data_IF_872310322600
#
_entry.id   IF_872310322600
#
_cell.length_a   1.000
_cell.length_b   1.000
_cell.length_c   1.000
_cell.angle_alpha   90.00
_cell.angle_beta   90.00
_cell.angle_gamma   90.00
#
_symmetry.space_group_name_H-M   'P 1'
#
loop_
_entity.id
_entity.type
_entity.pdbx_description
1 polymer ?
#
# COMPACT_ATOMS: atom_id res chain seq x y z
N UNK A 1 -0.70 25.95 -22.65
CA UNK A 1 0.45 25.75 -21.22
C UNK A 1 -0.11 24.17 -21.04
N UNK A 2 -1.07 23.62 -20.56
CA UNK A 2 -1.78 22.48 -20.22
C UNK A 2 -1.68 21.24 -21.35
N UNK A 3 -2.44 21.63 -22.70
CA UNK A 3 -1.59 20.68 -23.47
C UNK A 3 -0.54 20.19 -24.25
N UNK A 4 0.53 21.39 -23.72
CA UNK A 4 2.04 21.61 -24.22
C UNK A 4 2.52 20.51 -23.38
N UNK A 5 2.13 20.97 -21.75
CA UNK A 5 3.05 19.79 -20.70
C UNK A 5 2.33 18.40 -20.94
N UNK A 6 0.89 17.94 -21.15
CA UNK A 6 0.68 16.75 -21.73
C UNK A 6 1.11 15.80 -22.53
N UNK A 7 1.66 16.86 -23.95
CA UNK A 7 1.95 16.04 -25.18
C UNK A 7 3.64 15.97 -24.92
N UNK A 8 4.63 17.19 -24.14
CA UNK A 8 5.73 16.79 -24.19
C UNK A 8 6.17 15.74 -23.64
N UNK A 9 5.63 15.43 -22.73
CA UNK A 9 6.05 13.68 -22.01
C UNK A 9 5.74 12.63 -22.81
N UNK A 10 4.78 12.74 -22.86
CA UNK A 10 4.29 11.59 -24.68
C UNK A 10 5.16 11.52 -25.76
N UNK A 11 5.63 12.82 -26.45
CA UNK A 11 6.29 12.54 -27.41
C UNK A 11 7.67 12.48 -27.07
N UNK A 12 8.54 13.05 -25.49
CA UNK A 12 9.41 12.15 -25.21
C UNK A 12 9.66 10.98 -25.28
N UNK A 13 8.36 10.30 -24.58
CA UNK A 13 8.37 8.64 -24.55
C UNK A 13 8.04 7.89 -25.84
N UNK A 14 7.60 8.87 -26.97
CA UNK A 14 7.31 8.33 -28.52
C UNK A 14 7.70 7.52 -28.86
N UNK A 15 9.24 6.90 -28.58
CA UNK A 15 9.66 5.52 -29.16
C UNK A 15 9.73 4.52 -28.21
N UNK A 16 9.73 4.68 -27.68
CA UNK A 16 9.48 3.76 -26.30
C UNK A 16 7.97 2.95 -26.26
N UNK A 17 6.96 4.15 -26.71
CA UNK A 17 5.60 3.69 -26.63
C UNK A 17 5.20 3.30 -27.99
N UNK A 18 5.59 3.88 -29.19
CA UNK A 18 5.27 3.21 -30.19
C UNK A 18 6.17 1.38 -30.90
N UNK A 19 7.28 1.79 -29.73
CA UNK A 19 7.94 0.16 -30.29
C UNK A 19 7.17 -1.02 -29.24
N UNK A 20 7.07 -0.25 -27.99
CA UNK A 20 5.98 -1.27 -27.45
C UNK A 20 4.52 -1.78 -27.51
N UNK A 21 3.92 -0.60 -29.12
CA UNK A 21 2.45 -0.73 -29.31
C UNK A 21 3.12 -1.95 -30.53
N UNK A 22 4.00 -1.61 -31.37
CA UNK A 22 4.49 -2.96 -32.69
C UNK A 22 4.85 -4.02 -32.17
N UNK A 23 5.07 -4.13 -30.80
CA UNK A 23 5.77 -5.52 -30.14
C UNK A 23 4.41 -6.44 -29.61
N UNK A 24 3.65 -5.58 -29.25
CA UNK A 24 2.52 -6.00 -28.48
C UNK A 24 1.53 -6.87 -29.15
N UNK A 25 1.71 -6.22 -31.20
CA UNK A 25 1.16 -7.20 -32.29
C UNK A 25 1.67 -8.63 -32.52
N UNK A 26 2.91 -8.89 -31.83
CA UNK A 26 3.50 -10.09 -32.39
C UNK A 26 3.59 -11.00 -30.28
N UNK A 27 3.12 -10.66 -29.62
CA UNK A 27 3.38 -11.00 -28.41
C UNK A 27 2.05 -11.45 -27.79
N UNK A 28 2.04 -11.91 -26.75
CA UNK A 28 0.70 -12.91 -25.91
C UNK A 28 0.14 -11.77 -25.65
N UNK A 29 0.01 -10.06 -25.67
CA UNK A 29 -0.87 -9.13 -25.57
C UNK A 29 -1.20 -8.88 -26.49
N UNK A 30 -1.82 -9.56 -27.79
CA UNK A 30 -2.33 -9.71 -28.73
C UNK A 30 -3.30 -10.10 -29.17
N UNK A 31 -3.95 -10.59 -30.39
CA UNK A 31 -4.79 -11.65 -30.55
C UNK A 31 -4.20 -13.12 -30.65
N UNK A 32 -5.15 -13.60 -29.92
CA UNK A 32 -4.25 -15.30 -29.75
C UNK A 32 -4.72 -15.87 -30.90
N UNK A 33 -4.04 -16.16 -31.78
CA UNK A 33 -4.10 -17.23 -32.97
C UNK A 33 -4.38 -18.58 -32.26
N UNK A 34 -4.38 -19.15 -31.40
CA UNK A 34 -4.74 -20.18 -30.44
C UNK A 34 -6.55 -19.97 -30.22
N UNK A 35 -7.51 -21.05 -31.00
CA UNK A 35 -8.64 -20.85 -31.32
C UNK A 35 -9.71 -22.02 -30.49
N UNK A 36 -8.74 -22.74 -29.79
CA UNK A 36 -9.53 -24.09 -28.93
C UNK A 36 -8.62 -23.83 -27.75
N UNK A 37 -9.56 -24.06 -26.53
CA UNK A 37 -9.05 -24.21 -25.23
C UNK A 37 -8.60 -25.65 -24.94
N UNK A 38 -8.04 -26.18 -24.33
CA UNK A 38 -7.05 -27.32 -23.65
C UNK A 38 -8.25 -28.17 -23.46
N UNK A 39 -9.67 -27.99 -23.13
CA UNK A 39 -10.65 -28.91 -23.19
C UNK A 39 -11.25 -29.05 -24.49
N UNK A 40 -11.01 -28.46 -25.40
CA UNK A 40 -11.32 -28.99 -26.95
C UNK A 40 -12.48 -27.93 -27.34
N UNK A 41 -12.95 -27.02 -26.28
CA UNK A 41 -13.79 -26.29 -26.49
C UNK A 41 -13.26 -24.66 -27.52
N UNK A 42 -14.08 -24.30 -27.95
CA UNK A 42 -14.03 -22.45 -29.09
C UNK A 42 -13.31 -21.80 -27.75
N UNK A 43 -12.41 -21.14 -27.93
CA UNK A 43 -11.55 -19.93 -27.34
C UNK A 43 -12.02 -18.93 -27.98
N UNK A 44 -12.84 -17.76 -27.19
CA UNK A 44 -12.83 -16.72 -27.48
C UNK A 44 -12.00 -15.65 -27.81
N UNK A 45 -11.48 -15.34 -29.13
CA UNK A 45 -10.44 -14.44 -29.53
C UNK A 45 -10.27 -13.17 -28.73
N UNK A 46 -9.98 -13.14 -27.57
CA UNK A 46 -9.95 -11.62 -26.95
C UNK A 46 -8.85 -11.25 -27.83
N UNK A 47 -8.55 -9.42 -28.04
CA UNK A 47 -7.90 -8.64 -28.63
C UNK A 47 -6.87 -7.95 -27.63
N UNK A 48 -6.52 -8.61 -26.37
CA UNK A 48 -5.58 -8.47 -25.40
C UNK A 48 -5.39 -9.62 -24.12
N UNK A 49 -5.04 -9.21 -23.30
CA UNK A 49 -4.84 -10.34 -22.36
C UNK A 49 -6.20 -10.48 -21.62
N UNK A 50 -6.41 -11.64 -21.24
CA UNK A 50 -7.41 -12.08 -19.89
C UNK A 50 -7.41 -11.46 -19.14
N UNK A 51 -9.08 -10.95 -18.50
CA UNK A 51 -9.36 -9.72 -17.46
C UNK A 51 -8.79 -10.56 -16.45
N UNK A 52 -8.34 -12.17 -16.09
CA UNK A 52 -7.83 -12.47 -14.93
C UNK A 52 -6.38 -11.97 -14.22
N UNK A 53 -6.22 -12.41 -15.98
CA UNK A 53 -4.57 -12.05 -15.86
C UNK A 53 -4.17 -10.60 -15.41
N UNK A 54 -4.91 -9.56 -16.36
CA UNK A 54 -4.97 -8.34 -15.80
C UNK A 54 -5.37 -7.69 -14.87
N UNK A 55 -5.97 -8.39 -13.84
CA UNK A 55 -6.18 -8.41 -12.14
C UNK A 55 -5.93 -8.71 -11.78
N UNK A 56 -4.80 -9.62 -11.74
CA UNK A 56 -4.27 -10.74 -11.26
C UNK A 56 -3.56 -10.01 -9.80
N UNK A 57 -3.16 -9.34 -9.90
CA UNK A 57 -2.77 -8.03 -8.81
C UNK A 57 -3.37 -6.96 -8.50
N UNK A 58 -4.50 -6.93 -8.19
CA UNK A 58 -5.52 -6.40 -7.40
C UNK A 58 -5.33 -6.40 -5.71
N UNK A 59 -5.14 -5.02 -5.63
CA UNK A 59 -5.28 -5.00 -3.90
C UNK A 59 -7.14 -5.13 -3.27
N UNK A 60 -7.02 -5.62 -1.87
CA UNK A 60 -7.95 -5.83 -1.36
C UNK A 60 -8.33 -4.38 -0.80
N UNK A 61 -9.72 -4.43 -0.49
CA UNK A 61 -10.39 -2.55 -0.32
C UNK A 61 -9.44 -2.73 1.17
N UNK A 62 -9.44 -3.58 1.90
CA UNK A 62 -8.84 -3.41 3.06
C UNK A 62 -7.08 -3.77 3.19
N UNK A 63 -6.50 -4.11 2.37
CA UNK A 63 -5.61 -4.50 2.12
C UNK A 63 -4.75 -2.95 1.38
N UNK A 64 -5.71 -1.85 0.98
CA UNK A 64 -5.26 -0.57 0.76
C UNK A 64 -4.56 0.05 2.18
N UNK A 65 -4.99 -0.48 3.32
CA UNK A 65 -4.69 0.25 4.63
C UNK A 65 -2.73 -0.27 4.97
N UNK A 66 -2.23 -0.96 3.93
CA UNK A 66 -0.51 -1.20 4.21
C UNK A 66 -0.48 0.35 3.64
N UNK A 67 -0.73 0.91 2.81
CA UNK A 67 -0.40 2.85 2.65
C UNK A 67 0.07 3.68 4.15
N UNK A 68 -0.61 3.12 4.97
CA UNK A 68 -0.58 3.65 6.45
C UNK A 68 -0.10 2.61 7.38
N UNK A 69 -0.07 0.81 7.46
CA UNK A 69 -0.24 -0.10 8.53
C UNK A 69 0.98 -0.84 7.71
N UNK A 70 1.84 -1.10 7.53
CA UNK A 70 2.67 -1.60 6.43
C UNK A 70 2.52 -2.43 6.25
N UNK A 71 2.27 -3.47 7.66
CA UNK A 71 1.61 -5.06 7.90
C UNK A 71 0.37 -5.00 8.64
N UNK A 72 -0.52 -4.51 7.76
CA UNK A 72 -1.72 -4.08 8.49
C UNK A 72 -2.34 -6.31 7.63
N UNK A 73 -1.64 -6.58 6.86
CA UNK A 73 -1.99 -7.51 6.11
C UNK A 73 -1.14 -8.69 5.71
N UNK A 74 -0.06 -8.35 7.15
CA UNK A 74 1.12 -9.56 7.42
C UNK A 74 2.61 -9.18 6.41
N UNK A 75 2.36 -7.55 5.82
CA UNK A 75 4.12 -7.43 5.18
C UNK A 75 3.82 -7.87 3.54
N UNK A 76 5.33 -8.88 3.59
CA UNK A 76 5.32 -9.24 1.82
C UNK A 76 5.46 -10.49 2.02
N UNK A 77 5.47 -11.54 0.99
CA UNK A 77 5.00 -13.03 0.72
C UNK A 77 6.05 -13.64 1.34
N UNK A 78 7.32 -13.27 1.54
CA UNK A 78 8.79 -13.36 2.48
C UNK A 78 8.79 -13.20 3.69
N UNK A 79 7.94 -12.39 3.85
CA UNK A 79 8.00 -12.00 5.70
C UNK A 79 8.08 -13.41 6.60
N UNK A 80 9.30 -12.85 7.59
CA UNK A 80 10.05 -13.57 8.62
C UNK A 80 8.82 -13.94 9.67
N UNK A 81 8.74 -15.65 10.03
CA UNK A 81 7.78 -16.02 11.08
C UNK A 81 8.84 -15.28 12.60
N UNK A 82 8.68 -14.73 13.51
CA UNK A 82 9.27 -14.52 14.69
C UNK A 82 9.91 -15.62 15.58
N UNK A 83 11.06 -15.84 15.99
CA UNK A 83 11.90 -17.06 16.68
C UNK A 83 11.50 -17.42 18.03
N UNK A 84 10.60 -16.33 18.45
CA UNK A 84 9.63 -16.42 19.76
C UNK A 84 8.03 -17.15 19.69
N UNK A 85 8.02 -17.00 18.44
CA UNK A 85 6.35 -17.81 18.25
C UNK A 85 6.23 -19.14 18.06
N UNK A 86 5.07 -18.95 18.77
CA UNK A 86 4.67 -20.67 19.30
C UNK A 86 4.59 -21.38 17.55
N UNK A 87 3.93 -20.90 16.74
CA UNK A 87 3.97 -21.72 14.89
C UNK A 87 5.73 -21.56 15.24
N UNK A 88 7.04 -20.63 15.15
CA UNK A 88 8.14 -21.45 15.35
C UNK A 88 8.78 -22.73 16.25
N UNK A 89 8.01 -22.42 17.29
CA UNK A 89 8.15 -23.27 18.38
C UNK A 89 7.79 -24.81 17.90
N UNK A 90 6.34 -24.57 17.40
CA UNK A 90 5.78 -25.97 17.04
C UNK A 90 6.81 -26.48 15.42
N UNK A 91 7.17 -25.58 14.58
CA UNK A 91 8.18 -26.06 13.31
C UNK A 91 9.24 -26.72 14.06
N UNK A 92 9.81 -26.29 14.83
CA UNK A 92 11.06 -26.98 15.05
C UNK A 92 10.99 -27.79 16.41
N UNK A 93 9.68 -28.37 16.42
CA UNK A 93 9.58 -29.83 17.42
C UNK A 93 9.05 -30.56 16.16
N UNK A 94 8.94 -30.84 14.78
CA UNK A 94 8.61 -31.70 13.53
C UNK A 94 10.26 -31.87 13.41
N UNK A 95 10.01 -32.75 12.26
CA UNK A 95 11.28 -33.78 11.43
C UNK A 95 11.54 -32.49 10.76
N UNK A 96 12.92 -33.04 10.28
CA UNK A 96 13.69 -32.28 9.73
C UNK A 96 13.08 -31.32 8.02
N UNK A 97 12.07 -32.22 7.82
CA UNK A 97 11.94 -32.44 6.31
C UNK A 97 10.14 -31.97 6.41
N UNK A 98 9.31 -31.96 7.51
CA UNK A 98 8.09 -31.55 7.90
C UNK A 98 8.42 -29.93 8.21
N UNK A 99 9.17 -29.94 8.80
CA UNK A 99 9.91 -27.93 9.61
C UNK A 99 10.15 -28.11 8.11
N UNK A 100 11.35 -27.59 7.61
CA UNK A 100 11.29 -27.26 6.18
C UNK A 100 9.98 -26.91 5.42
N UNK A 101 8.60 -28.08 4.62
CA UNK A 101 7.76 -27.73 4.34
C UNK A 101 6.55 -26.72 4.82
N UNK A 102 6.91 -26.57 6.00
CA UNK A 102 5.67 -25.97 6.97
C UNK A 102 6.23 -24.28 6.98
N UNK A 103 7.56 -24.43 7.45
CA UNK A 103 8.23 -23.16 7.31
C UNK A 103 8.16 -22.34 6.07
N UNK A 104 8.26 -23.18 4.66
CA UNK A 104 8.25 -22.30 3.63
C UNK A 104 6.75 -22.15 3.13
N UNK A 105 5.62 -22.48 3.47
CA UNK A 105 4.58 -22.54 3.36
C UNK A 105 3.55 -21.72 4.47
N UNK A 106 4.22 -20.97 5.13
CA UNK A 106 3.54 -20.50 6.81
C UNK A 106 3.97 -19.02 5.92
N UNK A 107 3.02 -18.36 5.13
CA UNK A 107 3.31 -16.95 5.01
C UNK A 107 2.36 -16.46 6.10
N UNK A 108 2.90 -15.16 6.25
CA UNK A 108 2.28 -14.24 7.34
C UNK A 108 1.64 -13.54 6.52
N UNK A 109 1.91 -13.22 5.18
CA UNK A 109 1.00 -12.66 4.53
C UNK A 109 -0.42 -12.95 3.99
N UNK A 110 -0.93 -12.22 4.21
CA UNK A 110 -2.35 -12.79 4.33
C UNK A 110 -3.24 -11.99 3.16
N UNK A 111 -3.03 -11.03 2.57
CA UNK A 111 -3.99 -10.21 1.12
C UNK A 111 -4.42 -10.76 -0.11
N UNK A 112 -5.31 -10.17 -0.96
CA UNK A 112 -5.52 -10.99 -1.98
C UNK A 112 -4.67 -10.62 -3.20
N UNK A 113 -3.21 -10.15 -3.06
CA UNK A 113 -2.16 -10.51 -3.97
C UNK A 113 -1.60 -11.81 -4.37
N UNK A 114 -1.23 -12.66 -5.19
CA UNK A 114 -0.38 -13.97 -5.24
C UNK A 114 0.94 -13.73 -4.43
N UNK A 115 1.59 -12.87 -4.90
CA UNK A 115 3.04 -12.50 -4.36
C UNK A 115 3.02 -11.04 -3.97
N UNK A 116 3.87 -10.38 -2.93
CA UNK A 116 3.71 -9.05 -2.67
C UNK A 116 5.61 -8.87 -2.03
N UNK A 117 6.12 -8.36 -2.76
CA UNK A 117 7.29 -8.19 -2.71
C UNK A 117 8.06 -7.38 -0.71
N UNK A 118 7.29 -6.74 -0.98
CA UNK A 118 7.08 -5.28 -0.16
C UNK A 118 5.60 -4.77 -0.05
N UNK A 119 4.72 -4.48 1.48
CA UNK A 119 3.69 -3.25 1.44
C UNK A 119 3.56 -2.23 0.55
N UNK A 120 3.06 -1.84 0.33
CA UNK A 120 3.13 -0.01 -0.43
C UNK A 120 3.09 0.20 0.77
N UNK A 121 4.00 1.29 1.29
CA UNK A 121 4.25 2.24 2.40
C UNK A 121 4.55 3.44 2.63
N UNK A 122 3.28 4.76 2.78
CA UNK A 122 3.46 6.04 2.62
C UNK A 122 4.38 6.72 3.77
N UNK A 123 4.01 5.82 4.83
CA UNK A 123 4.35 6.17 6.47
C UNK A 123 3.09 6.94 6.63
N UNK A 124 3.20 6.41 8.39
CA UNK A 124 2.06 6.83 9.03
C UNK A 124 2.42 8.58 9.59
N UNK A 125 3.19 8.79 9.61
CA UNK A 125 3.68 10.26 9.85
C UNK A 125 3.33 11.12 8.61
N UNK A 126 3.61 10.68 7.59
CA UNK A 126 2.96 11.51 6.34
C UNK A 126 2.26 11.03 6.21
N UNK A 127 1.10 10.10 6.45
CA UNK A 127 -0.66 10.28 5.88
C UNK A 127 -1.02 11.29 7.69
N UNK A 128 -0.70 11.53 8.65
CA UNK A 128 -1.13 12.22 9.64
C UNK A 128 -0.71 13.33 9.05
N UNK A 129 0.46 13.76 8.42
CA UNK A 129 0.89 15.24 7.94
C UNK A 129 -0.52 15.95 6.43
N UNK A 130 -0.94 14.69 5.94
CA UNK A 130 -1.32 14.88 4.88
C UNK A 130 -2.82 14.91 4.80
N UNK A 131 -3.46 14.43 6.35
CA UNK A 131 -4.70 14.94 6.68
C UNK A 131 -4.85 16.12 7.70
N UNK A 132 -3.67 16.71 8.29
CA UNK A 132 -3.54 18.20 8.86
C UNK A 132 -3.64 19.28 7.43
N UNK A 133 -2.74 18.64 5.87
CA UNK A 133 -3.36 19.44 4.76
C UNK A 133 -4.41 19.33 4.53
N UNK A 134 -5.53 18.67 4.28
CA UNK A 134 -6.88 18.46 3.92
C UNK A 134 -7.78 19.32 4.53
N UNK A 135 -7.31 19.80 6.08
CA UNK A 135 -8.08 20.93 7.05
C UNK A 135 -7.16 22.45 6.66
N UNK A 136 -6.32 22.07 6.10
CA UNK A 136 -5.67 23.00 6.19
C UNK A 136 -5.81 24.39 4.56
N UNK A 137 -5.39 23.49 3.74
CA UNK A 137 -5.12 23.83 2.42
C UNK A 137 -6.65 23.90 1.66
N UNK A 138 -6.94 25.02 1.31
CA UNK A 138 -8.39 24.97 0.72
C UNK A 138 -7.97 26.16 -0.89
N UNK A 139 -7.74 25.38 -1.45
CA UNK A 139 -7.35 25.97 -2.79
C UNK A 139 -7.59 24.44 -4.27
N UNK A 140 -7.38 24.72 -5.36
CA UNK A 140 -7.64 23.91 -6.57
C UNK A 140 -6.68 23.06 -6.06
N UNK A 141 -5.75 22.75 -6.01
CA UNK A 141 -4.79 22.21 -5.44
C UNK A 141 -4.99 21.00 -4.71
N UNK A 142 -5.95 20.99 -3.36
CA UNK A 142 -6.37 20.03 -3.06
C UNK A 142 -7.71 19.27 -3.80
N UNK A 143 -8.39 20.21 -4.42
CA UNK A 143 -9.87 19.23 -5.56
C UNK A 143 -8.80 18.10 -5.82
N UNK A 144 -7.80 18.41 -6.89
CA UNK A 144 -7.40 17.49 -8.50
C UNK A 144 -6.62 16.28 -7.50
N UNK A 145 -5.40 16.89 -6.46
CA UNK A 145 -4.78 15.86 -5.96
C UNK A 145 -5.46 14.96 -5.05
N UNK A 146 -6.95 14.84 -4.81
CA UNK A 146 -7.78 14.00 -3.36
C UNK A 146 -8.43 13.41 -4.64
N UNK A 147 -8.79 13.83 -6.02
CA UNK A 147 -9.42 13.52 -6.73
C UNK A 147 -8.46 12.09 -7.68
N UNK A 148 -7.22 12.29 -7.87
CA UNK A 148 -6.19 11.64 -8.47
C UNK A 148 -5.81 10.16 -7.42
N UNK A 149 -5.59 10.89 -5.99
CA UNK A 149 -5.53 9.43 -5.00
C UNK A 149 -7.24 8.97 -5.40
N UNK A 150 -8.12 9.27 -5.28
CA UNK A 150 -9.56 8.82 -5.13
C UNK A 150 -9.77 7.39 -6.32
N UNK A 151 -9.24 8.22 -7.51
CA UNK A 151 -9.06 7.56 -9.02
C UNK A 151 -7.92 6.40 -8.67
N UNK A 152 -6.81 6.36 -8.53
CA UNK A 152 -5.70 5.43 -8.16
C UNK A 152 -5.89 4.42 -7.14
N UNK A 153 -6.98 4.82 -6.16
CA UNK A 153 -6.79 3.70 -5.23
C UNK A 153 -8.24 3.28 -5.37
N UNK A 154 -9.04 3.64 -5.92
CA UNK A 154 -10.10 2.78 -6.78
C UNK A 154 -9.72 1.87 -7.92
N UNK A 155 -8.67 2.44 -9.08
CA UNK A 155 -8.14 1.31 -9.99
C UNK A 155 -7.28 0.04 -9.43
N UNK A 156 -6.60 0.40 -8.34
CA UNK A 156 -5.78 -0.60 -7.38
C UNK A 156 -6.63 -1.43 -7.06
N UNK A 157 -7.82 -1.52 -6.69
CA UNK A 157 -8.38 -2.95 -6.59
C UNK A 157 -8.81 -3.08 -7.79
N UNK A 158 -8.65 -3.38 -8.82
CA UNK A 158 -8.86 -4.04 -9.96
C UNK A 158 -10.33 -5.31 -9.88
N UNK A 159 -9.63 -6.57 -9.69
CA UNK A 159 -10.52 -7.60 -9.44
C UNK A 159 -12.15 -6.83 -8.20
N UNK A 160 -11.77 -6.75 -7.15
CA UNK A 160 -12.34 -5.72 -5.93
C UNK A 160 -13.03 -4.93 -6.57
N UNK A 161 -12.91 -4.00 -7.47
CA UNK A 161 -13.79 -2.59 -7.65
C UNK A 161 -13.91 -3.24 -9.95
N UNK A 162 -14.60 -4.34 -9.95
CA UNK A 162 -14.85 -4.67 -11.30
C UNK A 162 -15.45 -3.63 -11.80
N UNK A 163 -16.59 -3.07 -11.78
CA UNK A 163 -17.24 -1.70 -12.48
C UNK A 163 -16.26 -0.94 -13.02
N UNK A 164 -15.30 -0.29 -12.48
CA UNK A 164 -14.15 0.87 -12.84
C UNK A 164 -13.32 0.07 -13.73
N UNK A 165 -12.99 -1.49 -13.78
CA UNK A 165 -12.07 -2.05 -14.40
C UNK A 165 -11.65 -2.58 -15.61
N UNK A 166 -13.66 -2.95 -15.98
CA UNK A 166 -14.46 -3.10 -17.19
C UNK A 166 -14.23 -2.30 -17.83
N UNK A 167 -15.19 -0.88 -17.30
CA UNK A 167 -15.15 0.13 -18.17
C UNK A 167 -13.38 0.43 -18.49
N UNK A 168 -12.49 0.20 -17.72
CA UNK A 168 -11.48 0.82 -18.28
C UNK A 168 -10.45 -0.40 -19.48
N UNK A 169 -11.15 -1.50 -19.08
CA UNK A 169 -10.41 -2.59 -20.40
C UNK A 169 -11.33 -2.42 -21.29
N UNK A 170 -12.72 -2.18 -21.50
CA UNK A 170 -13.48 -1.84 -22.47
C UNK A 170 -13.18 -0.82 -23.24
N UNK A 171 -12.72 0.50 -22.72
CA UNK A 171 -12.45 1.95 -23.28
C UNK A 171 -11.71 2.78 -23.61
N UNK A 172 -10.56 2.53 -22.21
CA UNK A 172 -9.61 3.04 -22.19
C UNK A 172 -8.58 2.20 -23.13
N UNK A 173 -7.89 2.90 -23.91
CA UNK A 173 -6.66 2.34 -24.78
C UNK A 173 -5.55 1.87 -24.46
N UNK A 174 -5.21 1.15 -24.63
CA UNK A 174 -4.25 -0.16 -24.23
C UNK A 174 -4.26 -0.58 -22.92
N UNK A 175 -5.21 -0.16 -22.15
CA UNK A 175 -5.63 -0.94 -20.40
C UNK A 175 -5.52 -2.33 -20.99
N UNK A 176 -5.98 -3.15 -21.90
CA UNK A 176 -6.10 -4.69 -21.89
C UNK A 176 -4.53 -5.12 -22.31
N UNK A 177 -3.84 -4.37 -22.45
CA UNK A 177 -2.28 -4.72 -22.85
C UNK A 177 -1.11 -5.07 -21.17
N UNK A 178 -1.75 -4.29 -20.59
CA UNK A 178 -0.82 -4.39 -19.06
C UNK A 178 -1.38 -5.54 -17.97
N UNK A 179 -0.46 -5.93 -17.15
CA UNK A 179 -1.03 -6.23 -16.01
C UNK A 179 -0.62 -5.64 -15.30
N UNK A 180 -0.90 -6.04 -13.27
CA UNK A 180 -0.72 -5.28 -12.42
C UNK A 180 -1.35 -4.00 -12.04
N UNK A 181 -2.62 -4.12 -11.90
CA UNK A 181 -3.19 -3.03 -12.24
C UNK A 181 -3.24 -1.89 -10.68
N UNK A 182 -2.76 -2.93 -9.63
CA UNK A 182 -1.88 -2.47 -8.13
C UNK A 182 -0.54 -1.32 -8.39
N UNK A 183 0.36 -1.59 -9.79
CA UNK A 183 1.04 -0.31 -9.89
C UNK A 183 0.45 0.93 -10.00
N UNK A 184 -0.58 1.16 -9.91
CA UNK A 184 -1.81 2.35 -10.16
C UNK A 184 -1.39 3.44 -8.69
N UNK A 185 -0.98 2.13 -7.80
CA UNK A 185 -0.49 3.15 -6.06
C UNK A 185 0.21 4.34 -6.11
N UNK A 186 1.34 4.18 -7.28
CA UNK A 186 2.54 5.25 -7.49
C UNK A 186 1.66 6.31 -7.24
N UNK A 187 0.93 6.64 -7.89
CA UNK A 187 0.40 8.16 -8.25
C UNK A 187 -0.26 8.39 -6.52
N UNK A 188 -0.78 7.45 -5.85
CA UNK A 188 -1.16 7.96 -4.51
C UNK A 188 0.26 8.25 -3.66
N UNK A 189 1.18 7.21 -3.97
CA UNK A 189 2.47 7.49 -2.81
C UNK A 189 3.13 8.97 -3.44
N UNK A 190 3.02 9.42 -4.59
CA UNK A 190 3.29 10.41 -4.98
C UNK A 190 2.40 11.79 -4.72
N UNK A 191 1.42 11.64 -4.83
CA UNK A 191 0.22 12.57 -4.31
C UNK A 191 0.01 12.87 -2.61
N UNK A 192 0.17 12.11 -1.97
CA UNK A 192 0.05 12.05 -0.28
C UNK A 192 1.61 12.89 0.43
N UNK A 193 2.96 12.80 -0.36
CA UNK A 193 3.60 13.53 0.63
C UNK A 193 3.81 14.81 0.13
N UNK A 194 3.59 15.08 -1.24
CA UNK A 194 3.49 16.55 -2.22
C UNK A 194 1.85 17.07 -1.53
N UNK A 195 1.28 16.72 -1.03
CA UNK A 195 0.24 17.39 -0.22
C UNK A 195 0.46 17.78 0.91
N UNK A 196 1.54 16.39 1.44
CA UNK A 196 1.59 16.98 2.99
C UNK A 196 2.77 18.16 3.20
N UNK A 197 3.67 18.41 2.31
CA UNK A 197 4.54 19.43 2.29
C UNK A 197 4.10 20.81 2.14
N UNK A 198 3.09 20.92 1.55
CA UNK A 198 1.55 22.07 1.11
C UNK A 198 1.21 22.13 2.36
N UNK A 199 0.70 21.53 2.98
CA UNK A 199 0.18 21.36 4.32
C UNK A 199 0.81 22.11 5.49
N UNK A 200 1.84 21.12 5.06
CA UNK A 200 3.45 21.77 6.31
C UNK A 200 3.42 23.12 6.05
N UNK A 201 3.66 23.61 4.83
CA UNK A 201 3.64 25.07 4.69
C UNK A 201 3.12 26.34 4.93
N UNK A 202 1.61 25.60 4.92
CA UNK A 202 0.49 26.47 5.28
C UNK A 202 0.54 26.33 6.91
N UNK A 203 0.66 24.96 7.80
CA UNK A 203 0.93 25.26 8.72
C UNK A 203 2.25 26.21 9.85
N UNK A 204 3.26 25.98 8.83
CA UNK A 204 4.32 27.18 9.53
C UNK A 204 4.09 28.60 9.51
N UNK A 205 2.75 28.71 8.39
CA UNK A 205 2.66 29.92 8.04
C UNK A 205 2.41 31.00 8.97
N UNK A 206 2.71 32.23 9.14
CA UNK A 206 2.57 33.06 9.72
C UNK A 206 0.59 33.63 9.67
N UNK A 207 0.50 33.43 8.43
CA UNK A 207 -0.76 33.93 7.34
C UNK A 207 -2.05 32.89 8.58
N UNK A 208 -1.66 31.44 8.66
CA UNK A 208 -2.31 30.60 9.53
C UNK A 208 -3.16 30.89 11.06
N UNK A 209 -4.06 31.45 10.94
CA UNK A 209 -4.46 31.32 12.93
C UNK A 209 -4.18 30.47 13.63
N UNK A 210 -3.80 31.03 14.81
CA UNK A 210 -3.40 29.65 15.82
C UNK A 210 -4.65 28.74 15.93
N UNK A 211 -5.73 28.88 16.43
CA UNK A 211 -7.14 28.28 16.22
C UNK A 211 -6.98 27.29 14.91
N UNK A 212 -7.34 27.79 13.87
CA UNK A 212 -7.09 26.90 12.56
C UNK A 212 -6.07 25.81 12.40
N UNK A 213 -4.77 25.90 13.07
CA UNK A 213 -3.58 24.63 13.34
C UNK A 213 -4.22 24.30 14.58
N UNK A 214 -4.24 24.49 15.48
CA UNK A 214 -5.28 23.93 16.72
C UNK A 214 -6.35 22.86 16.42
N UNK A 215 -7.26 23.38 15.42
CA UNK A 215 -8.44 22.66 15.09
C UNK A 215 -7.92 21.43 14.14
N UNK A 216 -6.88 21.80 13.06
CA UNK A 216 -6.54 21.29 12.13
C UNK A 216 -5.97 19.77 13.12
N UNK A 217 -5.01 20.20 13.82
CA UNK A 217 -4.37 19.07 14.49
C UNK A 217 -5.31 18.44 15.65
N UNK A 218 -6.26 19.21 16.16
CA UNK A 218 -7.17 18.07 17.00
C UNK A 218 -7.76 17.56 15.86
N UNK A 219 -8.58 17.19 15.30
CA UNK A 219 -9.17 16.63 14.20
C UNK A 219 -8.41 15.36 13.56
N UNK A 220 -6.90 15.74 13.31
CA UNK A 220 -6.42 15.00 12.56
C UNK A 220 -5.60 13.68 13.34
N UNK A 221 -5.42 14.31 14.53
CA UNK A 221 -5.12 13.35 15.43
C UNK A 221 -6.05 12.83 16.29
N UNK A 222 -7.38 12.90 16.39
CA UNK A 222 -8.87 12.31 16.91
C UNK A 222 -9.02 11.02 15.97
N UNK A 223 -9.11 11.55 14.92
CA UNK A 223 -9.17 10.20 13.71
C UNK A 223 -8.39 9.51 13.36
N UNK A 224 -7.36 9.84 13.49
CA UNK A 224 -6.06 8.83 13.58
C UNK A 224 -6.04 7.96 14.72
N UNK A 225 -6.11 8.47 15.72
CA UNK A 225 -5.96 7.62 17.10
C UNK A 225 -7.34 6.66 17.92
N UNK A 226 -7.73 7.23 17.06
CA UNK A 226 -9.66 7.03 17.18
C UNK A 226 -9.59 5.37 16.33
N UNK A 227 -8.65 5.50 14.78
CA UNK A 227 -8.89 4.47 13.86
C UNK A 227 -8.32 3.29 14.40
N UNK A 228 -6.55 3.79 14.82
CA UNK A 228 -5.56 3.28 15.52
C UNK A 228 -6.72 2.15 16.32
N UNK A 229 -6.60 2.96 17.37
CA UNK A 229 -7.49 1.98 18.71
C UNK A 229 -8.48 1.12 18.37
N UNK A 230 -9.49 1.87 17.35
CA UNK A 230 -10.89 0.07 16.90
C UNK A 230 -9.79 -0.65 16.47
N UNK A 231 -8.88 -0.24 15.46
CA UNK A 231 -7.71 -1.91 15.26
C UNK A 231 -7.19 -2.29 16.32
N UNK A 232 -6.46 -1.53 17.37
CA UNK A 232 -6.02 -2.31 18.23
C UNK A 232 -7.04 -3.40 19.19
N UNK A 233 -7.96 -2.62 19.32
CA UNK A 233 -8.88 -3.46 20.25
C UNK A 233 -9.96 -4.52 20.01
N UNK A 234 -10.06 -4.04 18.59
CA UNK A 234 -11.37 -4.77 17.57
C UNK A 234 -10.87 -5.55 16.57
N UNK A 235 -9.58 -5.19 15.95
CA UNK A 235 -9.34 -5.33 14.78
C UNK A 235 -8.79 -7.08 14.82
N UNK A 236 -8.71 -7.61 15.45
CA UNK A 236 -8.73 -9.40 15.90
C UNK A 236 -9.73 -10.26 16.05
N UNK A 237 -11.07 -9.11 16.38
CA UNK A 237 -12.13 -9.94 16.14
C UNK A 237 -13.19 -9.42 14.85
N UNK A 238 -12.51 -8.54 14.13
CA UNK A 238 -13.10 -8.14 12.84
C UNK A 238 -12.20 -8.59 11.51
N UNK A 239 -11.29 -9.30 12.08
CA UNK A 239 -10.26 -9.53 10.48
C UNK A 239 -10.10 -10.90 10.69
N UNK A 240 -10.54 -12.03 10.03
CA UNK A 240 -10.68 -13.20 9.94
C UNK A 240 -9.11 -13.80 9.55
N UNK A 241 -7.71 -13.04 9.20
CA UNK A 241 -6.53 -12.80 9.24
C UNK A 241 -6.72 -14.47 8.13
N UNK A 242 -7.14 -14.65 7.29
CA UNK A 242 -7.10 -15.94 6.40
C UNK A 242 -6.93 -15.61 5.25
N UNK A 243 -6.10 -15.84 4.15
CA UNK A 243 -5.78 -15.64 2.83
C UNK A 243 -6.58 -16.79 1.95
N UNK A 244 -6.90 -16.02 0.85
CA UNK A 244 -7.56 -16.74 -0.22
C UNK A 244 -6.77 -18.03 -0.59
N UNK A 245 -5.45 -17.91 -0.59
CA UNK A 245 -4.51 -19.02 -0.85
C UNK A 245 -3.66 -19.75 -0.01
N UNK A 246 -4.31 -19.85 1.32
CA UNK A 246 -4.45 -20.79 2.19
C UNK A 246 -4.22 -22.32 2.45
N UNK A 247 -3.05 -22.65 2.17
CA UNK A 247 -2.82 -24.12 2.21
C UNK A 247 -3.17 -25.17 3.23
N UNK A 248 -2.92 -24.56 4.62
CA UNK A 248 -3.40 -25.22 5.51
C UNK A 248 -4.82 -25.13 6.11
N UNK A 249 -5.85 -25.12 5.10
CA UNK A 249 -6.75 -24.99 5.18
C UNK A 249 -7.61 -26.24 6.37
N UNK A 250 -7.12 -27.36 5.48
CA UNK A 250 -7.09 -28.86 6.23
C UNK A 250 -6.26 -29.15 7.57
N UNK A 251 -5.51 -28.27 8.32
CA UNK A 251 -4.57 -28.69 9.01
C UNK A 251 -5.13 -27.36 10.35
N UNK A 252 -6.07 -27.61 10.84
CA UNK A 252 -6.39 -26.29 11.96
C UNK A 252 -5.59 -26.09 12.80
N UNK A 253 -4.49 -27.14 13.19
CA UNK A 253 -3.75 -26.51 14.58
C UNK A 253 -2.49 -25.63 13.75
N UNK A 254 -1.97 -26.25 12.38
CA UNK A 254 -1.02 -25.37 12.16
C UNK A 254 -1.43 -23.87 11.97
N UNK A 255 -2.54 -23.71 10.99
CA UNK A 255 -3.80 -22.28 10.54
C UNK A 255 -3.72 -21.44 12.13
N UNK A 256 -4.36 -22.37 12.81
CA UNK A 256 -4.58 -21.78 14.28
C UNK A 256 -3.05 -21.08 14.74
N UNK A 257 -2.14 -21.48 14.54
CA UNK A 257 -0.71 -20.87 15.03
C UNK A 257 -0.69 -20.22 13.93
N UNK A 258 -0.79 -19.87 12.63
CA UNK A 258 -0.20 -18.84 11.69
C UNK A 258 -1.18 -17.91 11.69
N UNK A 259 -2.65 -17.38 12.43
CA UNK A 259 -3.35 -16.90 12.48
C UNK A 259 -2.66 -16.41 13.43
N UNK A 260 -2.40 -16.54 14.66
CA UNK A 260 -1.89 -16.04 16.14
C UNK A 260 -0.61 -14.89 15.53
N UNK A 261 0.48 -15.39 14.59
CA UNK A 261 1.22 -14.68 14.43
C UNK A 261 0.96 -13.83 13.65
N UNK A 262 0.13 -13.91 12.52
CA UNK A 262 -0.43 -12.51 11.51
C UNK A 262 -0.85 -11.66 12.55
N UNK A 263 -2.09 -11.86 13.87
CA UNK A 263 -2.39 -10.69 14.99
C UNK A 263 -1.02 -10.49 15.58
N UNK A 264 -0.07 -11.11 15.97
CA UNK A 264 0.95 -10.55 16.46
C UNK A 264 1.10 -9.01 15.67
N UNK A 265 1.63 -9.89 14.42
CA UNK A 265 2.31 -8.96 13.72
C UNK A 265 1.33 -7.53 13.58
N UNK A 266 0.22 -7.90 13.06
CA UNK A 266 -1.08 -6.81 12.66
C UNK A 266 -1.21 -6.12 14.07
N UNK A 267 -0.79 -6.34 15.35
CA UNK A 267 -0.80 -5.02 16.20
C UNK A 267 -0.09 -5.02 16.90
N UNK A 268 1.54 -5.25 16.73
CA UNK A 268 2.55 -4.45 17.05
C UNK A 268 2.75 -3.45 16.18
N UNK A 269 2.41 -3.64 14.58
CA UNK A 269 2.60 -2.81 13.63
C UNK A 269 1.79 -1.52 13.74
N UNK A 270 0.09 -1.79 14.27
CA UNK A 270 -1.01 -0.92 14.91
C UNK A 270 0.09 0.22 16.01
N UNK A 271 0.40 -0.99 16.92
CA UNK A 271 0.87 -0.21 18.39
C UNK A 271 2.06 1.18 18.22
N UNK A 272 3.12 0.55 16.84
CA UNK A 272 4.13 1.60 16.28
C UNK A 272 3.32 2.90 15.92
N UNK A 273 2.72 2.66 14.80
CA UNK A 273 1.97 3.72 14.17
C UNK A 273 0.83 4.31 15.66
N UNK A 274 0.54 3.97 16.28
CA UNK A 274 -0.26 4.83 17.75
C UNK A 274 0.82 5.79 17.96
N UNK A 275 2.79 5.18 18.73
CA UNK A 275 3.52 5.85 19.31
C UNK A 275 3.88 7.06 18.07
N UNK A 276 4.08 6.80 16.61
CA UNK A 276 4.15 7.58 15.41
C UNK A 276 3.05 8.69 15.86
N UNK A 277 2.03 8.64 15.58
CA UNK A 277 0.55 9.63 15.24
C UNK A 277 1.23 10.56 16.61
N UNK A 278 0.98 10.26 17.64
CA UNK A 278 1.46 10.38 19.51
C UNK A 278 2.42 11.70 19.01
N UNK A 279 3.36 10.77 18.98
CA UNK A 279 4.97 11.73 18.65
C UNK A 279 4.15 13.04 17.70
N UNK A 280 4.23 12.77 16.56
CA UNK A 280 3.74 13.99 15.20
C UNK A 280 2.89 14.88 16.11
N UNK A 281 1.92 14.75 16.76
CA UNK A 281 0.81 15.83 17.86
C UNK A 281 1.14 16.06 18.91
N UNK A 282 2.29 15.74 19.28
CA UNK A 282 2.71 16.33 20.47
C UNK A 282 4.11 17.41 19.77
N UNK A 283 4.41 16.94 19.10
CA UNK A 283 5.38 18.12 18.37
C UNK A 283 4.77 19.16 17.75
N UNK A 284 3.97 19.11 16.60
CA UNK A 284 2.94 20.05 16.71
C UNK A 284 2.66 20.83 17.40
N UNK A 285 1.71 20.08 18.55
CA UNK A 285 1.31 20.79 19.64
C UNK A 285 2.29 21.89 20.52
N UNK A 286 3.18 21.48 20.65
CA UNK A 286 4.24 21.68 21.65
C UNK A 286 4.90 23.34 20.77
N UNK A 287 4.83 23.34 19.03
CA UNK A 287 5.09 24.20 18.16
C UNK A 287 3.74 25.67 18.30
N UNK A 288 2.33 24.99 18.14
CA UNK A 288 1.73 25.70 18.45
C UNK A 288 1.16 26.69 19.27
N UNK A 289 1.97 26.12 20.67
CA UNK A 289 2.31 26.78 22.14
C UNK A 289 2.96 27.70 22.02
N UNK A 290 4.13 27.57 21.14
CA UNK A 290 5.29 28.48 21.47
C UNK A 290 6.21 27.91 22.07
N UNK A 291 6.08 26.76 22.69
CA UNK A 291 7.31 25.91 23.68
C UNK A 291 8.57 25.67 22.54
N UNK A 292 8.41 25.18 21.42
CA UNK A 292 9.44 24.75 20.96
C UNK A 292 9.62 25.68 19.56
N UNK A 293 10.67 26.33 19.00
CA UNK A 293 10.90 27.02 17.62
C UNK A 293 10.33 25.83 16.26
N UNK A 294 9.97 27.24 15.21
CA UNK A 294 9.52 26.26 13.93
C UNK A 294 10.52 25.14 13.10
N UNK A 295 12.40 25.99 13.70
CA UNK A 295 13.23 25.15 13.04
C UNK A 295 13.16 24.29 14.19
N UNK A 296 13.28 23.55 14.90
CA UNK A 296 13.03 22.65 15.86
C UNK A 296 12.23 21.38 15.43
N UNK A 297 10.94 22.00 15.50
CA UNK A 297 9.81 21.49 15.04
C UNK A 297 10.07 20.71 13.67
N UNK A 298 10.17 20.96 12.41
CA UNK A 298 10.56 21.16 11.56
C UNK A 298 12.14 19.63 11.52
N UNK A 299 12.93 19.97 12.28
CA UNK A 299 13.84 19.25 12.50
C UNK A 299 13.22 17.52 12.88
N UNK A 300 12.64 17.37 14.08
CA UNK A 300 11.99 16.34 14.89
C UNK A 300 10.69 15.91 14.21
N UNK A 301 9.84 16.70 13.32
CA UNK A 301 9.15 15.93 12.43
C UNK A 301 9.77 15.14 10.87
N UNK A 302 10.74 15.67 10.88
CA UNK A 302 11.60 15.47 9.52
C UNK A 302 12.49 13.97 10.18
N UNK A 303 12.47 13.74 11.50
CA UNK A 303 13.59 12.66 11.88
C UNK A 303 12.30 11.92 12.20
N UNK A 304 11.25 11.79 12.83
CA UNK A 304 10.16 11.09 12.87
C UNK A 304 9.65 10.54 11.63
N UNK A 305 9.47 11.30 10.59
CA UNK A 305 9.38 10.70 9.03
C UNK A 305 10.50 9.89 8.55
N UNK A 306 11.54 10.30 8.58
CA UNK A 306 12.72 9.21 8.11
C UNK A 306 13.00 7.95 9.20
N UNK A 307 12.38 7.54 10.49
CA UNK A 307 12.27 6.79 11.10
C UNK A 307 11.52 5.82 11.22
N UNK A 308 10.15 6.59 10.92
CA UNK A 308 9.02 5.93 9.87
C UNK A 308 9.53 5.20 9.14
N UNK A 309 9.34 5.73 8.00
CA UNK A 309 10.15 5.05 6.75
C UNK A 309 11.65 4.17 6.60
N UNK A 310 12.59 4.18 7.65
CA UNK A 310 13.54 3.56 7.28
C UNK A 310 13.17 2.25 8.23
N UNK A 311 12.32 2.43 9.42
CA UNK A 311 12.39 1.15 10.22
C UNK A 311 11.66 0.06 9.41
N UNK A 312 10.49 0.85 8.45
CA UNK A 312 10.09 -0.69 7.78
C UNK A 312 10.76 -0.93 6.37
N UNK A 313 11.31 -0.07 5.86
CA UNK A 313 11.98 -0.54 4.64
C UNK A 313 13.44 -1.47 4.82
N UNK A 314 14.17 -1.36 6.28
CA UNK A 314 15.09 -1.91 6.67
C UNK A 314 14.69 -3.79 6.70
N UNK A 315 13.21 -3.77 6.98
CA UNK A 315 12.70 -5.24 6.89
C UNK A 315 12.58 -5.94 5.52
N UNK A 316 12.85 -4.92 4.27
CA UNK A 316 12.41 -5.30 3.01
C UNK A 316 13.63 -5.32 1.89
N UNK A 317 14.63 -4.30 2.57
CA UNK A 317 16.13 -4.01 1.66
C UNK A 317 16.76 -4.10 3.11
N UNK A 318 17.79 -5.37 3.27
CA UNK A 318 18.92 -5.38 3.83
C UNK A 318 19.97 -5.84 3.45
N UNK A 319 21.10 -6.41 4.34
CA UNK A 319 22.62 -7.01 3.73
C UNK A 319 22.33 -7.87 2.97
N UNK A 320 20.96 -8.83 3.27
CA UNK A 320 21.25 -10.60 3.37
C UNK A 320 20.45 -10.73 2.17
N UNK A 321 19.96 -9.63 1.55
CA UNK A 321 19.55 -9.40 0.10
C UNK A 321 20.46 -8.97 -0.86
N UNK A 322 21.87 -8.59 -0.46
CA UNK A 322 22.70 -8.50 -1.88
C UNK A 322 23.40 -10.33 -1.92
N UNK A 323 23.41 -9.74 -3.11
CA UNK A 323 24.07 -11.21 -3.47
C UNK A 323 25.83 -11.02 -3.67
N UNK A 324 26.71 -11.54 -3.09
CA UNK A 324 28.44 -11.31 -3.27
C UNK A 324 28.84 -11.70 -4.60
N UNK A 325 29.17 -10.60 -5.02
CA UNK A 325 29.77 -10.61 -6.20
C UNK A 325 30.56 -11.84 -6.63
#
# INVERSE_FOLDING_TARGET
VLISVGLLPLLMNSPSLLATKEYSEFSTRSKSDITINADGSAKESLSGLDKEYITEYSYGVLESLNLIFPRFMGGGSSERIREDSKLMNFIRSLDANQAQQVYQYSKVYWGNQPIVAAPAYIGISLFFIFLLSILLVNDLNRKWILIAISISLFLSWGKNFSFLTDLMIDYFPLYDKFRAVSSIQIIIEFCIPLFAVMGLSKFFSNNTKEVQKLNSLKYASVFLVSLILVFYFFGTSILDFKSDFEIFSQYPEILNLLIEERQYVFKSDVLRSLIIVVCCSITFYLFVKKIIKKDLTFLIITLIVIFDLWIVDKNYVNSDQFVKK
#
